data_IF_256297928916
#
_entry.id   IF_256297928916
#
_cell.length_a   1.000
_cell.length_b   1.000
_cell.length_c   1.000
_cell.angle_alpha   90.00
_cell.angle_beta   90.00
_cell.angle_gamma   90.00
#
_symmetry.space_group_name_H-M   'P 1'
#
loop_
_entity.id
_entity.type
_entity.pdbx_description
1 polymer ?
#
# COMPACT_ATOMS: atom_id res chain seq x y z
N UNK A 1 23.12 -31.41 15.32
CA UNK A 1 24.14 -30.45 15.63
C UNK A 1 24.25 -29.25 14.59
N UNK A 2 23.88 -28.06 15.42
CA UNK A 2 24.46 -27.30 16.01
C UNK A 2 23.04 -26.20 16.04
N UNK A 3 22.79 -26.27 17.76
CA UNK A 3 23.11 -25.40 19.15
C UNK A 3 23.29 -24.28 18.58
N UNK A 4 22.35 -23.40 19.15
CA UNK A 4 22.93 -21.92 19.19
C UNK A 4 21.63 -21.52 20.89
N UNK A 5 22.41 -22.22 21.65
CA UNK A 5 21.69 -21.41 23.12
C UNK A 5 23.22 -20.46 23.03
N UNK A 6 23.23 -18.71 23.29
CA UNK A 6 22.98 -18.66 24.97
C UNK A 6 22.68 -17.52 25.06
N UNK A 7 21.90 -16.39 26.05
CA UNK A 7 21.30 -15.42 26.56
C UNK A 7 22.13 -14.26 26.46
N UNK A 8 21.96 -13.17 26.06
CA UNK A 8 22.40 -12.16 26.51
C UNK A 8 21.75 -11.09 27.32
N UNK A 9 20.76 -11.12 28.15
CA UNK A 9 19.92 -9.73 28.70
C UNK A 9 20.44 -8.07 28.56
N UNK A 10 20.50 -7.89 27.44
CA UNK A 10 20.19 -6.26 27.60
C UNK A 10 18.81 -5.66 27.80
N UNK A 11 18.80 -4.83 29.04
CA UNK A 11 17.64 -4.62 29.20
C UNK A 11 16.48 -4.15 28.74
N UNK A 12 15.33 -5.10 27.56
CA UNK A 12 14.74 -5.24 27.12
C UNK A 12 13.61 -4.25 26.68
N UNK A 13 13.61 -2.53 26.41
CA UNK A 13 12.83 -1.58 26.32
C UNK A 13 11.18 -2.24 26.16
N UNK A 14 10.38 -2.77 27.03
CA UNK A 14 8.95 -3.00 26.33
C UNK A 14 8.34 -2.16 25.37
N UNK A 15 8.67 -0.56 25.40
CA UNK A 15 8.11 0.37 24.70
C UNK A 15 9.15 0.64 23.23
N UNK A 16 9.01 1.01 22.16
CA UNK A 16 9.67 1.48 21.36
C UNK A 16 10.30 2.70 20.99
N UNK A 17 11.59 2.94 21.59
CA UNK A 17 12.16 4.53 21.68
C UNK A 17 11.33 5.46 20.14
N UNK A 18 11.67 6.84 20.14
CA UNK A 18 11.55 7.60 18.73
C UNK A 18 12.65 7.40 17.88
N UNK A 19 14.41 6.78 18.39
CA UNK A 19 14.84 6.49 17.26
C UNK A 19 14.53 5.10 16.69
N UNK A 20 14.06 4.13 17.64
CA UNK A 20 13.67 2.50 17.22
C UNK A 20 12.45 2.19 15.72
N UNK A 21 11.50 3.61 15.97
CA UNK A 21 10.60 3.90 15.03
C UNK A 21 11.15 4.37 13.63
N UNK A 22 11.66 5.57 14.03
CA UNK A 22 12.62 6.26 12.74
C UNK A 22 13.27 5.13 12.31
N UNK A 23 13.81 4.26 12.93
CA UNK A 23 14.91 2.98 11.89
C UNK A 23 13.77 2.68 11.19
N UNK A 24 12.64 2.19 11.99
CA UNK A 24 11.94 0.78 11.56
C UNK A 24 11.31 1.57 10.49
N UNK A 25 10.84 2.92 10.03
CA UNK A 25 10.25 3.86 9.20
C UNK A 25 11.41 3.35 7.69
N UNK A 26 12.52 4.36 8.31
CA UNK A 26 13.50 3.83 7.35
C UNK A 26 13.63 2.71 6.32
N UNK A 27 13.71 1.39 7.02
CA UNK A 27 14.19 0.07 6.77
C UNK A 27 12.56 -0.16 5.94
N UNK A 28 11.38 0.09 6.19
CA UNK A 28 10.32 -0.14 5.55
C UNK A 28 10.31 0.79 4.18
N UNK A 29 11.04 1.58 4.05
CA UNK A 29 10.88 2.43 3.32
C UNK A 29 11.33 1.86 1.71
N UNK A 30 12.51 1.04 2.23
CA UNK A 30 13.27 0.57 1.00
C UNK A 30 12.56 -0.64 0.47
N UNK A 31 11.65 -1.36 1.41
CA UNK A 31 10.54 -2.39 1.00
C UNK A 31 9.20 -1.78 0.50
N UNK A 32 8.62 -0.44 0.62
CA UNK A 32 7.50 -0.28 0.28
C UNK A 32 7.02 -0.93 -0.78
N UNK A 33 7.45 -0.66 -2.04
CA UNK A 33 7.36 -1.45 -3.47
C UNK A 33 6.40 -3.20 -3.24
N UNK A 34 6.78 -3.35 -2.33
CA UNK A 34 6.57 -5.52 -2.11
C UNK A 34 5.40 -4.89 -1.17
N UNK A 35 5.67 -4.29 0.27
CA UNK A 35 4.64 -4.62 1.57
C UNK A 35 3.11 -3.61 1.60
N UNK A 36 3.28 -1.91 0.55
CA UNK A 36 1.98 -1.45 0.13
C UNK A 36 1.50 -1.71 -0.98
N UNK A 37 2.00 -3.20 -1.88
CA UNK A 37 0.88 -3.76 -2.73
C UNK A 37 -0.18 -4.03 -2.40
N UNK A 38 -1.82 -3.63 -2.70
CA UNK A 38 -2.66 -3.85 -2.37
C UNK A 38 -3.13 -5.10 -2.90
N UNK A 39 -2.40 -5.91 -4.31
CA UNK A 39 -2.38 -7.30 -4.79
C UNK A 39 -2.39 -8.45 -4.10
N UNK A 40 -3.15 -9.43 -3.85
CA UNK A 40 -3.39 -10.56 -3.01
C UNK A 40 -3.08 -11.68 -4.20
N UNK A 41 -2.22 -11.99 -4.51
CA UNK A 41 -1.84 -13.23 -5.37
C UNK A 41 -0.85 -14.18 -4.66
N UNK A 42 -1.08 -15.53 -5.23
CA UNK A 42 -0.31 -16.18 -4.24
C UNK A 42 1.37 -15.86 -4.28
N UNK A 43 1.92 -15.40 -5.72
CA UNK A 43 3.38 -14.76 -5.35
C UNK A 43 3.57 -13.32 -4.70
N UNK A 44 2.36 -12.80 -4.42
CA UNK A 44 2.27 -11.40 -3.87
C UNK A 44 2.73 -11.47 -2.43
N UNK A 45 1.73 -13.10 -2.24
CA UNK A 45 1.78 -13.11 -0.72
C UNK A 45 2.98 -13.98 -0.34
N UNK A 46 3.74 -14.54 -0.98
CA UNK A 46 5.24 -14.83 -0.60
C UNK A 46 6.33 -14.14 -0.73
N UNK A 47 6.42 -13.47 -1.36
CA UNK A 47 6.83 -12.03 -1.66
C UNK A 47 6.80 -10.79 -0.70
N UNK A 48 5.89 -10.56 -0.24
CA UNK A 48 5.48 -9.91 1.14
C UNK A 48 5.89 -10.90 2.46
N UNK A 49 6.34 -12.25 2.68
CA UNK A 49 6.35 -12.81 3.61
C UNK A 49 7.89 -12.92 3.78
N UNK A 50 8.54 -12.78 2.52
CA UNK A 50 9.93 -12.59 2.71
C UNK A 50 10.67 -11.47 2.54
N UNK A 51 9.74 -10.64 2.49
CA UNK A 51 10.30 -9.40 2.32
C UNK A 51 9.85 -8.70 4.10
N UNK A 52 9.09 -8.79 4.27
CA UNK A 52 8.98 -9.20 5.58
C UNK A 52 10.06 -9.92 6.97
N UNK A 53 10.51 -10.84 6.29
CA UNK A 53 11.71 -11.78 7.17
C UNK A 53 13.17 -10.80 6.92
N UNK A 54 13.11 -10.40 5.86
CA UNK A 54 14.04 -9.43 5.44
C UNK A 54 14.60 -8.16 6.15
N UNK A 55 13.39 -7.34 6.55
CA UNK A 55 12.79 -6.29 7.50
C UNK A 55 13.43 -6.91 8.62
N UNK A 56 12.98 -7.93 8.89
CA UNK A 56 13.30 -8.25 10.65
C UNK A 56 14.54 -8.62 10.56
N UNK A 57 15.41 -9.12 10.03
CA UNK A 57 16.97 -9.57 9.84
C UNK A 57 17.27 -7.70 10.36
N UNK A 58 16.77 -7.09 8.91
CA UNK A 58 17.43 -6.12 9.16
C UNK A 58 17.50 -4.84 10.33
N UNK A 59 16.54 -4.89 10.88
CA UNK A 59 16.06 -4.29 12.33
C UNK A 59 16.50 -4.88 13.69
N UNK A 60 16.76 -6.39 13.25
CA UNK A 60 17.47 -6.84 14.48
C UNK A 60 19.10 -6.93 14.78
N UNK A 61 19.64 -6.25 13.33
CA UNK A 61 21.06 -5.34 13.78
C UNK A 61 20.84 -4.31 14.35
N UNK A 62 20.01 -3.53 14.66
CA UNK A 62 19.95 -2.52 15.61
C UNK A 62 19.21 -3.15 17.08
N UNK A 63 17.60 -3.89 16.89
CA UNK A 63 16.82 -3.91 18.14
C UNK A 63 16.23 -5.47 17.82
N UNK A 64 16.46 -6.37 18.54
CA UNK A 64 15.82 -7.60 18.56
C UNK A 64 14.43 -7.85 18.88
N UNK A 65 13.82 -8.06 17.87
CA UNK A 65 12.09 -7.78 17.99
C UNK A 65 11.72 -9.14 16.80
N UNK A 66 10.73 -9.62 17.09
CA UNK A 66 10.20 -10.79 16.13
C UNK A 66 9.01 -10.22 15.17
N UNK A 67 9.37 -10.61 14.08
CA UNK A 67 8.30 -10.42 12.74
C UNK A 67 6.93 -9.92 13.50
N UNK A 68 6.66 -10.75 14.18
CA UNK A 68 4.84 -10.25 14.92
C UNK A 68 4.91 -9.05 15.38
N UNK A 69 5.56 -8.93 16.01
CA UNK A 69 5.90 -7.85 16.83
C UNK A 69 6.24 -6.19 16.05
N UNK A 70 7.16 -6.82 15.03
CA UNK A 70 7.52 -5.53 13.94
C UNK A 70 5.98 -5.57 12.96
N UNK A 71 5.37 -6.53 12.87
CA UNK A 71 4.25 -6.63 12.13
C UNK A 71 3.36 -5.39 13.01
N UNK A 72 3.19 -5.97 14.31
CA UNK A 72 2.21 -4.96 15.36
C UNK A 72 2.47 -3.57 15.32
N UNK A 73 3.99 -2.97 15.43
CA UNK A 73 4.53 -1.71 15.30
C UNK A 73 3.85 -1.22 14.31
N UNK A 74 3.98 -1.64 12.89
CA UNK A 74 3.85 -0.84 11.57
C UNK A 74 1.92 -0.91 11.98
N UNK A 75 1.42 -1.76 11.96
CA UNK A 75 0.01 -1.53 12.21
C UNK A 75 -0.11 -0.26 13.36
N UNK A 76 0.23 -0.35 14.43
CA UNK A 76 0.21 0.87 15.57
C UNK A 76 0.50 2.20 15.19
N UNK A 77 1.86 2.35 14.29
CA UNK A 77 2.18 3.63 13.34
C UNK A 77 0.79 4.15 12.54
N UNK A 78 0.38 3.19 11.51
CA UNK A 78 -0.64 3.33 11.17
C UNK A 78 -2.02 3.97 11.56
N UNK A 79 -2.25 3.33 12.44
CA UNK A 79 -3.73 3.62 13.46
C UNK A 79 -3.25 5.02 14.18
N UNK A 80 -2.00 5.04 14.62
CA UNK A 80 -1.74 6.43 15.61
C UNK A 80 -2.10 7.35 14.56
N UNK A 81 -1.59 7.54 13.27
CA UNK A 81 -1.90 8.57 12.58
C UNK A 81 -3.33 9.07 11.48
N UNK A 82 -3.78 7.59 11.61
CA UNK A 82 -5.31 7.73 11.48
C UNK A 82 -6.38 8.62 12.02
N UNK A 83 -5.57 8.01 13.72
CA UNK A 83 -6.41 8.86 14.98
C UNK A 83 -6.21 10.37 14.45
N UNK A 84 -4.53 10.83 14.51
CA UNK A 84 -3.96 12.28 14.65
C UNK A 84 -5.37 13.10 13.73
N UNK A 85 -4.91 12.42 12.29
CA UNK A 85 -5.77 12.64 10.92
C UNK A 85 -7.52 12.63 11.31
N UNK A 86 -7.85 12.05 12.39
CA UNK A 86 -9.57 11.77 12.50
C UNK A 86 -9.80 12.93 13.69
N UNK A 87 -9.11 12.91 14.57
CA UNK A 87 -9.14 14.17 15.42
C UNK A 87 -9.33 15.93 14.95
N UNK A 88 -8.18 15.49 13.89
CA UNK A 88 -7.91 16.94 13.52
C UNK A 88 -9.46 17.49 12.97
N UNK A 89 -9.48 16.13 12.00
CA UNK A 89 -11.24 16.66 10.92
C UNK A 89 -12.23 16.48 11.67
N UNK A 90 -12.35 15.90 13.46
CA UNK A 90 -13.42 16.42 14.37
C UNK A 90 -13.15 17.69 14.81
N UNK A 91 -11.92 18.16 15.27
CA UNK A 91 -12.41 19.22 15.71
C UNK A 91 -12.50 20.65 14.65
N UNK A 92 -12.11 20.52 13.17
CA UNK A 92 -12.47 21.48 12.10
C UNK A 92 -14.05 21.57 11.98
N UNK A 93 -14.25 20.31 12.30
CA UNK A 93 -16.42 20.23 11.79
C UNK A 93 -16.58 20.34 13.32
N UNK A 94 -16.77 20.32 14.56
CA UNK A 94 -17.14 20.58 15.64
C UNK A 94 -17.38 22.05 15.93
N UNK A 95 -16.77 23.34 15.11
CA UNK A 95 -16.68 24.00 15.32
C UNK A 95 -17.80 25.44 15.00
N UNK A 96 -18.29 25.44 15.86
CA UNK A 96 -19.30 26.82 15.06
C UNK A 96 -18.65 27.83 15.71
N UNK A 97 -17.98 28.39 14.65
CA UNK A 97 -16.91 29.85 14.74
C UNK A 97 -16.15 29.63 15.88
N UNK A 98 -15.11 28.85 16.38
CA UNK A 98 -13.92 28.94 17.33
C UNK A 98 -12.55 28.73 16.32
N UNK A 99 -11.43 29.16 17.23
CA UNK A 99 -10.08 29.29 16.62
C UNK A 99 -9.04 27.96 16.06
N UNK A 100 -8.72 28.24 15.13
CA UNK A 100 -7.71 27.59 14.51
C UNK A 100 -6.29 26.95 15.21
N UNK A 101 -5.89 26.20 16.00
CA UNK A 101 -4.69 26.29 16.90
C UNK A 101 -4.09 25.04 17.37
N UNK A 102 -4.53 23.75 16.37
CA UNK A 102 -4.08 22.49 16.60
C UNK A 102 -4.10 21.82 15.05
N UNK A 103 -2.66 21.95 14.50
CA UNK A 103 -1.99 21.56 13.43
C UNK A 103 -1.86 19.96 13.80
N UNK A 104 -2.40 18.86 13.35
CA UNK A 104 -2.40 17.17 13.46
C UNK A 104 -0.37 17.47 13.52
N UNK A 105 0.38 17.06 14.42
CA UNK A 105 1.84 16.95 14.03
C UNK A 105 1.81 15.35 12.89
N UNK A 106 1.37 15.74 11.94
CA UNK A 106 2.02 14.63 10.84
C UNK A 106 2.89 14.16 10.54
N UNK A 107 3.73 12.81 10.68
CA UNK A 107 4.62 12.30 10.97
C UNK A 107 4.58 11.68 9.03
N UNK A 108 5.45 12.92 8.28
CA UNK A 108 5.59 12.86 7.18
C UNK A 108 6.41 11.09 6.63
N UNK A 109 6.96 10.84 7.54
CA UNK A 109 8.11 9.04 7.42
C UNK A 109 6.57 8.03 7.49
N UNK A 110 5.74 8.35 8.26
CA UNK A 110 4.84 7.60 7.95
C UNK A 110 3.65 7.42 7.31
N UNK A 111 3.72 8.83 6.63
CA UNK A 111 3.17 9.32 5.33
C UNK A 111 3.61 8.58 3.77
N UNK A 112 4.76 8.63 3.70
CA UNK A 112 5.58 8.39 2.73
C UNK A 112 5.08 6.96 2.43
N UNK A 113 4.98 6.24 3.78
CA UNK A 113 5.01 4.46 3.34
C UNK A 113 3.28 4.23 3.10
N UNK A 114 2.26 4.87 3.69
CA UNK A 114 1.02 4.74 3.63
C UNK A 114 0.17 5.92 3.01
N UNK A 115 0.20 6.61 1.76
CA UNK A 115 -0.13 8.33 1.14
C UNK A 115 -1.63 7.53 0.70
N UNK A 116 -2.10 6.28 0.88
CA UNK A 116 -3.59 6.00 1.33
C UNK A 116 -4.23 6.92 2.57
N UNK A 117 -3.28 7.10 3.57
CA UNK A 117 -4.17 7.61 4.39
C UNK A 117 -4.71 8.53 4.91
N UNK A 118 -3.97 9.43 4.17
CA UNK A 118 -4.83 11.00 3.87
C UNK A 118 -5.98 10.93 2.62
N UNK A 119 -5.88 10.20 1.91
CA UNK A 119 -6.84 9.81 0.84
C UNK A 119 -8.43 10.12 1.38
N UNK A 120 -9.10 11.34 1.81
CA UNK A 120 -10.43 11.41 2.25
C UNK A 120 -11.01 10.91 1.45
N UNK A 121 -12.06 9.94 1.38
CA UNK A 121 -13.08 9.52 0.97
C UNK A 121 -14.02 10.86 0.64
N UNK A 122 -13.82 11.12 -1.00
CA UNK A 122 -14.57 12.42 -1.80
C UNK A 122 -16.28 12.13 -0.76
N UNK A 123 -16.16 12.63 -0.20
CA UNK A 123 -18.22 12.55 0.11
C UNK A 123 -18.76 12.87 -0.56
N UNK A 124 -19.46 12.28 -1.07
CA UNK A 124 -20.57 12.52 -2.20
C UNK A 124 -21.65 13.38 -2.43
N UNK A 125 -21.86 13.97 -0.67
CA UNK A 125 -22.86 15.18 -0.49
C UNK A 125 -22.54 15.87 1.18
N UNK A 126 -21.77 17.08 0.14
CA UNK A 126 -21.69 18.25 1.53
C UNK A 126 -22.89 18.70 1.38
N UNK A 127 -23.57 19.08 2.31
CA UNK A 127 -25.21 19.72 2.53
C UNK A 127 -25.46 21.03 1.70
N UNK A 128 -24.25 21.24 0.91
CA UNK A 128 -24.68 22.50 -0.14
C UNK A 128 -24.35 22.06 -1.47
N UNK A 129 -24.70 21.04 -1.84
CA UNK A 129 -24.21 20.86 -3.39
C UNK A 129 -25.54 20.75 -3.83
N UNK A 130 -25.69 21.78 -5.68
CA UNK A 130 -26.39 21.47 -6.46
C UNK A 130 -26.69 20.11 -7.48
N UNK A 131 -28.25 20.24 -7.60
CA UNK A 131 -28.49 19.33 -8.08
C UNK A 131 -27.69 18.57 -9.66
N UNK A 132 -26.96 19.89 -9.90
CA UNK A 132 -26.64 19.80 -11.31
C UNK A 132 -25.04 19.42 -11.20
N UNK A 133 -24.51 19.94 -10.09
CA UNK A 133 -22.87 19.05 -9.69
C UNK A 133 -23.07 17.78 -9.24
N UNK A 134 -24.09 17.37 -8.70
CA UNK A 134 -24.02 16.18 -8.40
C UNK A 134 -24.24 15.08 -9.80
N UNK A 135 -25.43 15.43 -10.50
CA UNK A 135 -25.56 14.96 -11.80
C UNK A 135 -24.38 14.62 -12.55
N UNK A 136 -23.06 15.58 -12.62
CA UNK A 136 -21.89 16.19 -13.07
C UNK A 136 -20.95 15.08 -12.63
N UNK A 137 -20.55 14.55 -11.24
CA UNK A 137 -20.08 14.10 -10.69
C UNK A 137 -20.48 12.26 -10.93
N UNK A 138 -21.76 12.13 -10.86
CA UNK A 138 -22.33 10.85 -11.29
C UNK A 138 -21.87 10.43 -12.42
N UNK A 139 -22.16 11.41 -13.83
CA UNK A 139 -21.64 11.07 -15.30
C UNK A 139 -20.19 11.49 -15.29
N UNK A 140 -19.39 11.65 -14.36
CA UNK A 140 -18.16 11.81 -14.40
C UNK A 140 -17.38 10.27 -14.44
N UNK A 141 -18.38 9.99 -12.83
CA UNK A 141 -17.78 8.49 -12.37
C UNK A 141 -18.09 7.02 -13.60
N UNK A 142 -19.12 7.10 -14.19
CA UNK A 142 -20.07 6.18 -15.33
C UNK A 142 -18.92 6.36 -16.51
N UNK A 143 -18.38 7.89 -16.87
CA UNK A 143 -17.27 7.74 -18.04
C UNK A 143 -15.82 7.34 -17.26
N UNK A 144 -15.77 7.10 -16.38
CA UNK A 144 -14.45 7.00 -15.90
C UNK A 144 -14.02 5.07 -15.90
N UNK A 145 -14.96 4.94 -15.66
CA UNK A 145 -15.58 3.21 -15.14
C UNK A 145 -15.54 2.53 -16.59
N UNK A 146 -16.55 3.29 -17.80
CA UNK A 146 -16.42 3.18 -19.35
C UNK A 146 -14.93 3.23 -20.05
N UNK A 147 -14.17 3.83 -19.53
CA UNK A 147 -13.01 4.31 -19.71
C UNK A 147 -12.12 3.13 -19.82
N UNK A 148 -12.10 2.26 -18.11
CA UNK A 148 -11.60 2.15 -17.67
C UNK A 148 -11.75 0.37 -17.78
N UNK A 149 -13.12 0.11 -18.25
CA UNK A 149 -13.28 -1.16 -19.20
C UNK A 149 -12.99 -1.73 -20.54
N UNK A 150 -12.54 -0.34 -21.40
CA UNK A 150 -12.29 -0.10 -22.42
C UNK A 150 -11.04 -0.59 -22.59
N UNK A 151 -10.33 0.11 -21.97
CA UNK A 151 -9.07 -0.20 -21.91
C UNK A 151 -7.83 -1.68 -21.48
N UNK A 152 -8.88 -2.26 -20.71
CA UNK A 152 -9.27 -2.95 -20.08
C UNK A 152 -9.59 -4.02 -21.67
N UNK A 153 -10.46 -4.09 -22.18
CA UNK A 153 -11.07 -5.10 -23.26
C UNK A 153 -9.76 -4.75 -24.38
N UNK A 154 -9.26 -4.20 -24.31
CA UNK A 154 -7.99 -3.48 -25.52
C UNK A 154 -7.06 -3.97 -25.21
N UNK A 155 -6.86 -4.43 -24.04
CA UNK A 155 -5.29 -5.16 -23.30
C UNK A 155 -5.72 -6.56 -23.87
N UNK A 156 -6.35 -7.10 -23.92
CA UNK A 156 -7.05 -8.49 -23.78
C UNK A 156 -7.31 -9.09 -25.38
N UNK A 157 -7.60 -7.71 -26.14
CA UNK A 157 -7.99 -8.24 -27.51
C UNK A 157 -6.22 -8.05 -28.34
N UNK A 158 -4.72 -7.26 -27.85
CA UNK A 158 -3.50 -7.61 -28.08
C UNK A 158 -3.27 -8.75 -27.57
N UNK A 159 -3.69 -9.09 -26.43
CA UNK A 159 -3.02 -10.28 -26.05
C UNK A 159 -3.21 -11.62 -27.05
N UNK A 160 -4.66 -11.54 -27.53
CA UNK A 160 -5.29 -12.33 -28.33
C UNK A 160 -4.70 -12.42 -29.50
N UNK A 161 -4.70 -11.27 -30.29
CA UNK A 161 -3.92 -11.31 -31.65
C UNK A 161 -2.41 -11.26 -31.44
N UNK A 162 -1.69 -11.10 -30.74
CA UNK A 162 -0.22 -11.71 -30.35
C UNK A 162 -0.35 -13.07 -30.39
N UNK A 163 -1.07 -13.75 -29.19
CA UNK A 163 -1.07 -15.40 -29.44
C UNK A 163 -1.44 -16.26 -30.83
N UNK A 164 -2.53 -15.61 -31.44
CA UNK A 164 -2.81 -15.53 -32.77
C UNK A 164 -1.85 -15.37 -33.96
N UNK A 165 -1.02 -14.59 -33.51
CA UNK A 165 -0.06 -14.72 -34.95
C UNK A 165 1.33 -15.35 -34.24
N UNK A 166 1.41 -15.56 -33.30
CA UNK A 166 2.40 -17.12 -32.60
C UNK A 166 2.17 -17.89 -33.15
N UNK A 167 0.87 -18.58 -32.75
CA UNK A 167 0.25 -19.72 -33.87
C UNK A 167 0.39 -20.05 -35.10
N UNK A 168 -0.08 -19.37 -36.24
CA UNK A 168 0.01 -19.31 -37.29
C UNK A 168 1.46 -18.96 -37.65
N UNK A 169 2.33 -18.71 -37.34
CA UNK A 169 3.63 -18.33 -37.24
C UNK A 169 4.33 -19.92 -36.66
N UNK A 170 4.34 -20.60 -36.21
CA UNK A 170 4.36 -22.12 -35.54
C UNK A 170 3.89 -23.09 -36.96
N UNK A 171 2.54 -22.72 -37.49
CA UNK A 171 1.75 -24.01 -38.15
C UNK A 171 2.79 -23.63 -39.70
N UNK A 172 3.07 -22.34 -40.09
CA UNK A 172 3.83 -21.36 -41.39
C UNK A 172 5.25 -22.23 -41.33
N UNK A 173 6.00 -22.34 -40.21
CA UNK A 173 7.40 -22.92 -40.01
C UNK A 173 6.85 -24.79 -39.92
N UNK A 174 6.01 -25.44 -39.51
CA UNK A 174 5.67 -26.66 -39.75
C UNK A 174 5.59 -27.18 -41.16
N UNK A 175 4.33 -26.30 -42.00
CA UNK A 175 4.75 -26.53 -42.91
C UNK A 175 5.37 -26.21 -43.94
N UNK A 176 6.18 -25.99 -43.40
CA UNK A 176 8.11 -25.50 -44.42
C UNK A 176 8.69 -26.49 -44.50
N UNK A 177 8.79 -27.47 -43.28
CA UNK A 177 9.50 -28.26 -43.24
C UNK A 177 8.89 -29.78 -43.78
N UNK A 178 7.81 -29.61 -44.20
CA UNK A 178 7.37 -30.84 -45.31
C UNK A 178 7.61 -30.72 -46.28
N UNK A 179 7.75 -29.66 -46.88
CA UNK A 179 8.19 -29.25 -48.56
C UNK A 179 9.14 -28.84 -48.70
N UNK A 180 10.55 -29.00 -48.29
CA UNK A 180 12.02 -29.37 -48.31
C UNK A 180 12.27 -31.21 -48.33
#
# INVERSE_FOLDING_TARGET
MSSCKEKTETSRSKHYTQMERKVFLQILQKYKNVVEVKRSDATTLKDKDIAWSQICEEYNNFSLRTLQQLKKLRANLKQSQKDALTKEKQLRLATGGGSLENEAEIDLDILNIAPHLMETASVLFTSNMSEKEIQGIFKLKEQNLANKKLKHEENMNKMREKHLKYINELEIQHKKKFIN
#
